data_IF_104978224145
#
_entry.id   IF_104978224145
#
_cell.length_a   1.000
_cell.length_b   1.000
_cell.length_c   1.000
_cell.angle_alpha   90.00
_cell.angle_beta   90.00
_cell.angle_gamma   90.00
#
_symmetry.space_group_name_H-M   'P 1'
#
loop_
_entity.id
_entity.type
_entity.pdbx_description
1 polymer ?
#
# COMPACT_ATOMS: atom_id res chain seq x y z
N UNK A 1 10.52 34.56 -14.76
CA UNK A 1 11.41 33.53 -14.08
C UNK A 1 10.88 32.69 -12.95
N UNK A 2 9.80 33.03 -12.69
CA UNK A 2 8.68 32.42 -11.90
C UNK A 2 8.56 31.44 -12.71
N UNK A 3 7.62 31.28 -13.37
CA UNK A 3 6.77 29.99 -15.06
C UNK A 3 8.07 29.44 -15.11
N UNK A 4 9.01 29.71 -15.18
CA UNK A 4 10.22 28.31 -15.88
C UNK A 4 10.66 27.80 -14.64
N UNK A 5 10.94 28.18 -13.34
CA UNK A 5 11.07 27.38 -12.29
C UNK A 5 9.82 26.15 -11.92
N UNK A 6 8.99 27.24 -12.13
CA UNK A 6 7.24 25.95 -11.86
C UNK A 6 7.15 24.85 -12.77
N UNK A 7 7.93 24.73 -13.80
CA UNK A 7 7.88 23.77 -15.31
C UNK A 7 8.64 22.83 -14.61
N UNK A 8 9.52 23.32 -13.93
CA UNK A 8 11.48 22.47 -14.18
C UNK A 8 10.43 21.67 -12.47
N UNK A 9 10.05 22.25 -11.82
CA UNK A 9 9.41 21.47 -10.33
C UNK A 9 8.30 20.35 -10.59
N UNK A 10 7.53 20.66 -11.81
CA UNK A 10 6.68 19.69 -12.39
C UNK A 10 6.96 18.67 -12.88
N UNK A 11 8.53 18.92 -13.73
CA UNK A 11 8.99 17.89 -14.09
C UNK A 11 9.45 16.94 -13.31
N UNK A 12 10.34 17.65 -12.35
CA UNK A 12 11.15 16.76 -11.67
C UNK A 12 9.79 15.90 -10.30
N UNK A 13 8.46 16.38 -10.06
CA UNK A 13 7.73 15.65 -9.68
C UNK A 13 7.18 14.60 -10.48
N UNK A 14 7.48 14.84 -11.17
CA UNK A 14 6.64 13.73 -12.60
C UNK A 14 7.70 12.19 -12.68
N UNK A 15 9.00 12.82 -12.70
CA UNK A 15 9.59 12.24 -12.55
C UNK A 15 9.88 11.32 -11.39
N UNK A 16 10.37 11.75 -10.30
CA UNK A 16 9.94 11.57 -9.42
C UNK A 16 8.34 10.35 -8.77
N UNK A 17 7.66 10.67 -9.26
CA UNK A 17 6.29 10.04 -9.05
C UNK A 17 6.37 8.73 -10.00
N UNK A 18 7.26 8.84 -11.13
CA UNK A 18 6.82 7.52 -12.22
C UNK A 18 8.06 6.27 -11.65
N UNK A 19 8.91 6.65 -11.05
CA UNK A 19 10.44 6.21 -10.71
C UNK A 19 9.98 5.60 -8.76
N UNK A 20 8.86 6.17 -8.24
CA UNK A 20 8.97 5.98 -6.87
C UNK A 20 8.14 4.54 -6.62
N UNK A 21 8.94 3.68 -6.61
CA UNK A 21 8.48 2.71 -6.20
C UNK A 21 8.57 2.53 -4.61
N UNK A 22 7.64 2.39 -4.05
CA UNK A 22 7.05 2.80 -2.90
C UNK A 22 6.32 1.49 -2.15
N UNK A 23 5.87 0.91 -0.78
CA UNK A 23 4.47 0.69 -0.46
C UNK A 23 4.84 1.15 0.96
N UNK A 24 3.22 1.82 1.66
CA UNK A 24 3.10 2.69 2.75
C UNK A 24 1.88 1.44 3.53
N UNK A 25 2.25 0.95 4.66
CA UNK A 25 1.05 0.59 5.26
C UNK A 25 0.91 1.04 6.61
N UNK A 26 -0.34 1.46 6.96
CA UNK A 26 -0.95 1.84 8.03
C UNK A 26 -1.83 0.83 8.40
N UNK A 27 -2.51 1.11 10.15
CA UNK A 27 -3.15 0.53 10.62
C UNK A 27 -4.26 0.93 11.55
N UNK A 28 -5.33 0.76 11.04
CA UNK A 28 -6.85 1.41 11.83
C UNK A 28 -7.76 0.38 12.54
N UNK A 29 -7.72 0.59 13.73
CA UNK A 29 -8.34 0.02 15.03
C UNK A 29 -9.42 0.14 14.91
N UNK A 30 -10.59 -1.38 14.60
CA UNK A 30 -12.02 -0.82 14.65
C UNK A 30 -13.09 -1.62 15.25
N UNK A 31 -12.37 -2.06 16.60
CA UNK A 31 -13.25 -2.68 17.70
C UNK A 31 -12.74 -3.54 18.19
N UNK A 32 -13.37 -4.55 19.05
CA UNK A 32 -13.82 -6.10 19.55
C UNK A 32 -14.34 -7.35 18.48
N UNK A 33 -13.99 -8.13 18.63
CA UNK A 33 -14.96 -9.18 17.99
C UNK A 33 -15.71 -9.71 19.95
N UNK A 34 -16.84 -10.88 19.39
CA UNK A 34 -16.93 -10.86 20.89
C UNK A 34 -16.50 -12.39 21.40
N UNK A 35 -15.53 -12.48 20.92
CA UNK A 35 -13.93 -13.83 21.52
C UNK A 35 -13.00 -12.69 22.02
N UNK A 36 -13.48 -11.12 22.15
CA UNK A 36 -12.19 -10.55 22.77
C UNK A 36 -10.96 -9.95 22.04
N UNK A 37 -10.57 -10.85 20.55
CA UNK A 37 -9.59 -10.21 19.23
C UNK A 37 -10.27 -9.04 18.86
N UNK A 38 -8.99 -8.15 18.78
CA UNK A 38 -9.42 -7.16 17.89
C UNK A 38 -9.67 -7.05 16.43
N UNK A 39 -10.14 -6.12 16.05
CA UNK A 39 -10.67 -6.17 14.33
C UNK A 39 -9.34 -4.94 14.30
N UNK A 40 -9.24 -5.08 13.05
CA UNK A 40 -7.92 -4.36 12.81
C UNK A 40 -7.76 -3.90 10.55
N UNK A 41 -8.07 -2.89 10.77
CA UNK A 41 -7.74 -2.61 9.29
C UNK A 41 -6.36 -2.51 8.84
N UNK A 42 -5.57 -3.03 7.89
CA UNK A 42 -4.34 -2.97 7.44
C UNK A 42 -4.20 -2.51 5.90
N UNK A 43 -4.07 -0.70 5.68
CA UNK A 43 -4.39 -0.50 4.63
C UNK A 43 -2.44 -0.32 3.85
N UNK A 44 -2.95 -0.97 2.87
CA UNK A 44 -1.13 -1.16 2.33
C UNK A 44 -1.53 -0.53 0.84
N UNK A 45 -0.77 0.67 0.20
CA UNK A 45 -0.77 1.11 -0.69
C UNK A 45 0.37 1.24 -1.22
N UNK A 46 0.79 0.35 -2.49
CA UNK A 46 2.17 0.31 -3.15
C UNK A 46 2.09 0.91 -4.78
N UNK A 47 2.96 1.27 -5.52
CA UNK A 47 3.33 1.71 -6.32
C UNK A 47 4.50 0.53 -7.44
N UNK A 48 4.03 0.26 -8.00
CA UNK A 48 4.50 -0.45 -9.44
C UNK A 48 4.79 0.02 -10.64
N UNK A 49 5.65 -0.87 -11.44
CA UNK A 49 5.89 -0.60 -12.46
C UNK A 49 4.59 -1.18 -14.02
N UNK A 50 3.65 -2.04 -12.95
CA UNK A 50 2.75 -2.75 -13.77
C UNK A 50 1.32 -2.95 -13.11
N UNK A 51 0.75 -2.79 -13.61
CA UNK A 51 -1.34 -2.96 -12.74
C UNK A 51 -1.15 -4.36 -12.17
N UNK A 52 -0.77 -5.41 -12.92
CA UNK A 52 -1.01 -6.81 -12.69
C UNK A 52 0.27 -7.26 -11.38
N UNK A 53 1.14 -6.86 -10.80
CA UNK A 53 1.98 -6.58 -9.63
C UNK A 53 0.75 -6.64 -8.58
N UNK A 54 1.17 -6.98 -7.60
CA UNK A 54 0.68 -7.04 -6.22
C UNK A 54 1.73 -7.00 -5.11
N UNK A 55 1.71 -7.06 -3.85
CA UNK A 55 2.32 -6.64 -2.72
C UNK A 55 1.65 -7.14 -1.61
N UNK A 56 2.12 -8.09 -0.40
CA UNK A 56 0.87 -8.68 0.48
C UNK A 56 2.18 -8.36 1.46
N UNK A 57 2.14 -8.06 2.70
CA UNK A 57 2.83 -7.69 3.75
C UNK A 57 2.27 -9.23 4.13
N UNK A 58 3.33 -10.41 4.96
CA UNK A 58 3.73 -11.37 5.38
C UNK A 58 3.64 -10.94 6.87
N UNK A 59 3.04 -12.05 7.64
CA UNK A 59 3.14 -11.48 9.02
C UNK A 59 4.44 -12.32 9.44
N UNK A 60 5.93 -11.55 10.23
CA UNK A 60 6.98 -12.14 10.70
C UNK A 60 6.87 -13.32 11.48
N UNK A 61 7.67 -14.21 11.28
CA UNK A 61 7.72 -15.82 12.37
C UNK A 61 6.10 -16.43 12.90
N UNK A 62 5.17 -16.40 11.97
CA UNK A 62 4.24 -16.19 12.79
C UNK A 62 3.79 -15.82 14.01
N UNK A 63 3.74 -14.50 14.15
CA UNK A 63 3.53 -14.07 15.39
C UNK A 63 2.31 -12.92 15.64
N UNK A 64 1.88 -12.41 16.52
CA UNK A 64 0.49 -11.60 17.02
C UNK A 64 -0.30 -10.98 15.93
N UNK A 65 0.30 -11.24 14.46
CA UNK A 65 -0.72 -10.29 13.28
C UNK A 65 -1.65 -10.89 12.89
N UNK A 66 -2.73 -11.88 13.57
CA UNK A 66 -3.29 -12.33 13.11
C UNK A 66 -3.73 -12.99 11.93
N UNK A 67 -4.83 -13.03 11.13
CA UNK A 67 -5.32 -13.90 10.28
C UNK A 67 -6.05 -12.47 9.53
N UNK A 68 -6.09 -12.94 8.31
CA UNK A 68 -6.98 -11.53 7.25
C UNK A 68 -8.18 -12.13 7.18
N UNK A 69 -9.65 -11.51 7.71
CA UNK A 69 -10.79 -11.77 7.30
C UNK A 69 -11.80 -11.91 6.21
N UNK A 70 -10.87 -10.44 5.98
CA UNK A 70 -11.41 -9.67 4.61
C UNK A 70 -10.85 -9.16 3.62
N UNK A 71 -10.30 -9.03 2.54
CA UNK A 71 -9.07 -8.13 1.79
C UNK A 71 -10.75 -8.04 0.56
N UNK A 72 -9.86 -6.36 0.00
CA UNK A 72 -10.15 -5.67 -0.85
C UNK A 72 -9.37 -5.13 -1.40
N UNK A 73 -8.94 -5.15 -3.13
CA UNK A 73 -7.95 -4.42 -3.67
C UNK A 73 -8.55 -3.33 -4.61
N UNK A 74 -8.13 -2.37 -4.75
CA UNK A 74 -8.24 -1.03 -5.90
C UNK A 74 -7.36 -0.56 -6.57
N UNK A 75 -7.58 -0.15 -7.56
CA UNK A 75 -6.36 0.71 -8.46
C UNK A 75 -6.72 2.26 -7.72
N UNK A 76 -5.55 3.04 -7.31
CA UNK A 76 -6.01 4.70 -6.74
C UNK A 76 -5.73 5.17 -8.43
N UNK A 77 -4.43 5.05 -8.96
CA UNK A 77 -4.12 5.42 -9.94
C UNK A 77 -3.26 4.44 -11.37
N UNK A 78 -3.35 4.70 -12.60
CA UNK A 78 -2.27 4.54 -13.54
C UNK A 78 -2.57 5.05 -14.58
N UNK A 79 -1.13 5.03 -15.22
CA UNK A 79 -0.50 5.85 -16.32
C UNK A 79 0.51 4.75 -17.21
N UNK A 80 0.63 5.39 -18.50
CA UNK A 80 0.86 4.93 -19.76
C UNK A 80 2.55 5.34 -20.41
N UNK A 81 2.49 6.56 -19.12
CA UNK A 81 4.04 7.16 -19.01
C UNK A 81 4.16 6.64 -18.26
N UNK A 82 5.16 5.27 -18.36
CA UNK A 82 6.31 4.28 -18.02
C UNK A 82 7.54 3.80 -18.76
N UNK A 83 8.33 3.33 -18.24
CA UNK A 83 9.43 2.91 -19.19
C UNK A 83 9.16 2.04 -20.18
N UNK A 84 9.92 1.65 -21.32
CA UNK A 84 9.29 0.85 -22.16
C UNK A 84 9.06 -0.27 -21.44
N UNK A 85 9.39 -1.16 -20.87
CA UNK A 85 10.13 -2.30 -20.62
C UNK A 85 8.31 -3.13 -20.21
N UNK A 86 7.21 -2.40 -19.69
CA UNK A 86 6.12 -2.31 -18.92
C UNK A 86 5.16 -1.65 -19.66
N UNK A 87 5.45 -0.14 -20.00
CA UNK A 87 4.48 0.70 -20.30
C UNK A 87 3.60 1.19 -19.80
N UNK A 88 3.17 1.15 -18.25
CA UNK A 88 2.31 1.02 -17.40
C UNK A 88 2.76 1.45 -16.19
N UNK A 89 2.36 1.99 -15.59
CA UNK A 89 2.70 2.58 -13.86
C UNK A 89 1.32 2.36 -13.21
N UNK A 90 1.17 1.78 -12.11
CA UNK A 90 -0.03 1.34 -11.21
C UNK A 90 0.49 2.02 -9.88
N UNK A 91 -0.38 2.96 -9.01
CA UNK A 91 -0.68 2.77 -7.60
C UNK A 91 -1.73 2.25 -7.33
N UNK A 92 -1.92 1.21 -6.35
CA UNK A 92 -3.02 -0.15 -5.65
C UNK A 92 -2.88 0.38 -4.31
N UNK A 93 -4.11 0.14 -3.42
CA UNK A 93 -4.40 -0.43 -2.49
C UNK A 93 -5.30 -1.20 -2.04
N UNK A 94 -4.61 -2.16 -1.24
CA UNK A 94 -5.50 -3.38 -0.55
C UNK A 94 -5.46 -2.97 1.22
N UNK A 95 -6.65 -3.07 1.09
CA UNK A 95 -7.41 -2.62 2.80
C UNK A 95 -7.67 -4.09 3.13
N UNK A 96 -7.20 -4.63 3.84
CA UNK A 96 -7.15 -6.20 4.37
C UNK A 96 -8.18 -5.92 5.95
N UNK A 97 -8.97 -6.41 6.52
CA UNK A 97 -9.76 -6.67 7.73
C UNK A 97 -8.62 -7.96 8.10
N UNK A 98 -8.03 -7.97 9.42
CA UNK A 98 -7.92 -8.59 10.73
C UNK A 98 -8.10 -8.93 11.86
N UNK A 99 -7.93 -10.20 11.93
CA UNK A 99 -8.18 -10.68 13.93
C UNK A 99 -7.29 -10.97 14.05
N UNK A 100 -6.68 -9.68 15.37
CA UNK A 100 -5.51 -9.97 15.79
C UNK A 100 -5.73 -9.95 17.27
N UNK A 101 -5.37 -11.35 17.54
CA UNK A 101 -5.78 -12.27 19.26
C UNK A 101 -5.19 -10.97 20.11
N UNK A 102 -4.19 -10.47 20.17
CA UNK A 102 -3.76 -10.10 21.35
C UNK A 102 -3.45 -8.05 21.34
N UNK A 103 -3.21 -7.38 22.10
CA UNK A 103 -2.27 -6.36 21.82
C UNK A 103 -0.80 -6.65 21.57
N UNK A 104 -0.32 -7.27 21.91
CA UNK A 104 0.82 -7.51 22.10
C UNK A 104 1.75 -7.39 20.51
N UNK A 105 2.94 -6.95 20.63
CA UNK A 105 3.61 -6.03 19.16
C UNK A 105 3.52 -6.99 18.32
N UNK A 106 3.45 -7.16 17.23
CA UNK A 106 3.49 -8.11 15.58
C UNK A 106 4.53 -7.09 14.84
N UNK A 107 4.85 -7.77 13.66
CA UNK A 107 5.96 -7.26 12.88
C UNK A 107 5.15 -7.72 11.43
N UNK A 108 5.39 -6.89 10.65
CA UNK A 108 4.50 -7.32 8.92
C UNK A 108 6.15 -6.94 8.09
N UNK A 109 6.31 -8.18 7.07
CA UNK A 109 7.27 -7.49 6.41
C UNK A 109 6.70 -8.44 4.98
#
# INVERSE_FOLDING_TARGET
MAAALLLLLQLVSLASASHHYGGTMSFSYKGRNPDGSFRVDFRNRVTYDGCQYSHSWSCYNNNNCGYVTNQQRGTIDRSTNAPQSNRQWCETETVQQRKVPTDKPFQMR
#
